data_IF_278518337621
#
_entry.id   IF_278518337621
#
_cell.length_a   1.000
_cell.length_b   1.000
_cell.length_c   1.000
_cell.angle_alpha   90.00
_cell.angle_beta   90.00
_cell.angle_gamma   90.00
#
_symmetry.space_group_name_H-M   'P 1'
#
loop_
_entity.id
_entity.type
_entity.pdbx_description
1 polymer ?
#
# COMPACT_ATOMS: atom_id res chain seq x y z
N UNK A 1 38.19 -13.51 0.97
CA UNK A 1 38.92 -12.13 0.11
C UNK A 1 37.10 -12.03 -0.42
N UNK A 2 37.03 -10.69 -0.13
CA UNK A 2 35.62 -10.20 -0.64
C UNK A 2 35.96 -9.64 -1.67
N UNK A 3 35.71 -10.31 -3.17
CA UNK A 3 35.33 -10.15 -4.44
C UNK A 3 34.44 -8.87 -4.44
N UNK A 4 35.01 -7.52 -4.61
CA UNK A 4 34.84 -6.02 -4.41
C UNK A 4 34.93 -6.37 -6.45
N UNK A 5 33.09 -6.58 -6.67
CA UNK A 5 33.00 -6.62 -7.95
C UNK A 5 32.10 -5.00 -8.19
N UNK A 6 32.56 -4.36 -9.14
CA UNK A 6 32.03 -2.67 -9.84
C UNK A 6 30.42 -3.22 -9.87
N UNK A 7 29.73 -2.47 -9.23
CA UNK A 7 28.20 -2.76 -9.71
C UNK A 7 27.83 -1.35 -10.22
N UNK A 8 26.56 -1.31 -11.03
CA UNK A 8 26.04 0.24 -11.69
C UNK A 8 25.07 0.20 -10.89
N UNK A 9 24.72 1.39 -10.35
CA UNK A 9 23.64 2.09 -9.20
C UNK A 9 23.39 3.22 -10.04
N UNK A 10 22.00 3.01 -9.25
CA UNK A 10 21.26 4.91 -10.28
C UNK A 10 21.32 5.97 -8.67
N UNK A 11 21.62 6.98 -9.03
CA UNK A 11 21.67 7.77 -8.14
C UNK A 11 20.69 9.08 -8.44
N UNK A 12 19.89 9.53 -7.52
CA UNK A 12 19.00 10.92 -7.68
C UNK A 12 19.36 11.85 -6.65
N UNK A 13 18.72 13.37 -7.20
CA UNK A 13 18.70 14.20 -6.12
C UNK A 13 17.72 14.36 -5.49
N UNK A 14 17.54 14.96 -4.61
CA UNK A 14 16.35 14.96 -3.28
C UNK A 14 14.95 15.39 -4.40
N UNK A 15 15.19 16.13 -5.71
CA UNK A 15 13.82 16.48 -6.04
C UNK A 15 13.64 15.39 -7.30
N UNK A 16 14.65 13.86 -7.08
CA UNK A 16 14.13 13.21 -8.15
C UNK A 16 14.33 13.70 -9.44
N UNK A 17 14.64 14.88 -9.61
CA UNK A 17 14.65 15.68 -11.28
C UNK A 17 15.74 15.39 -12.41
N UNK A 18 16.72 14.50 -11.79
CA UNK A 18 17.72 14.10 -12.18
C UNK A 18 18.57 12.48 -11.85
N UNK A 19 18.73 11.49 -12.79
CA UNK A 19 19.07 10.58 -12.15
C UNK A 19 19.99 10.29 -13.07
N UNK A 20 20.96 9.85 -12.53
CA UNK A 20 22.75 9.70 -13.50
C UNK A 20 22.44 8.07 -12.48
N UNK A 21 22.72 7.32 -13.61
CA UNK A 21 23.97 5.69 -13.46
C UNK A 21 25.50 5.69 -13.11
N UNK A 22 25.70 5.85 -12.32
CA UNK A 22 27.07 5.48 -11.66
C UNK A 22 27.81 3.61 -11.05
N UNK A 23 28.72 3.69 -11.68
CA UNK A 23 29.33 2.24 -11.50
C UNK A 23 30.46 2.50 -10.69
N UNK A 24 30.46 1.93 -9.36
CA UNK A 24 30.88 2.09 -8.01
C UNK A 24 31.59 0.60 -7.77
N UNK A 25 32.64 0.74 -6.76
CA UNK A 25 33.11 -0.40 -6.34
C UNK A 25 32.82 -0.42 -4.69
N UNK A 26 32.80 0.49 -4.06
CA UNK A 26 32.89 1.09 -3.07
C UNK A 26 31.89 1.98 -2.33
N UNK A 27 31.13 2.61 -1.45
CA UNK A 27 29.87 3.51 -0.78
C UNK A 27 30.62 4.97 -1.01
N UNK A 28 32.03 4.88 -0.30
CA UNK A 28 33.26 5.95 -0.28
C UNK A 28 33.23 6.43 -2.15
N UNK A 29 33.57 5.49 -2.89
CA UNK A 29 33.51 5.89 -4.61
C UNK A 29 32.02 6.32 -4.89
N UNK A 30 31.08 5.65 -4.45
CA UNK A 30 29.30 6.13 -4.81
C UNK A 30 29.29 7.74 -4.23
N UNK A 31 29.93 7.96 -3.01
CA UNK A 31 29.58 9.70 -2.55
C UNK A 31 30.31 10.80 -3.81
N UNK A 32 31.60 10.06 -3.62
CA UNK A 32 32.46 11.12 -4.48
C UNK A 32 32.54 11.14 -6.39
N UNK A 33 31.59 10.03 -6.42
CA UNK A 33 31.42 10.53 -7.63
C UNK A 33 29.63 11.09 -8.20
N UNK A 34 29.23 10.86 -6.95
CA UNK A 34 27.63 11.69 -7.02
C UNK A 34 27.45 12.67 -6.87
N UNK A 35 28.79 13.40 -5.82
CA UNK A 35 29.47 14.67 -5.66
C UNK A 35 29.85 15.42 -7.00
N UNK A 36 30.35 14.64 -7.64
CA UNK A 36 31.07 15.52 -8.82
C UNK A 36 29.81 15.37 -9.92
N UNK A 37 29.00 14.49 -9.76
CA UNK A 37 27.62 14.61 -11.27
C UNK A 37 26.66 15.43 -10.65
N UNK A 38 26.51 15.65 -9.50
CA UNK A 38 25.20 16.62 -8.50
C UNK A 38 26.15 18.23 -8.39
N UNK A 39 27.33 18.05 -8.65
CA UNK A 39 27.92 19.75 -8.73
C UNK A 39 27.96 20.03 -7.43
N UNK A 40 28.11 19.34 -5.85
CA UNK A 40 28.12 19.56 -4.78
C UNK A 40 29.58 19.02 -3.63
N UNK A 41 29.70 19.59 -2.40
CA UNK A 41 30.58 19.24 -1.58
C UNK A 41 30.64 17.88 -1.11
N UNK A 42 32.00 17.20 -1.58
CA UNK A 42 31.67 15.70 -1.28
C UNK A 42 31.94 15.63 0.48
N UNK A 43 31.80 15.88 1.21
CA UNK A 43 32.10 15.95 2.24
C UNK A 43 30.67 15.94 3.26
N UNK A 44 29.62 16.27 2.71
CA UNK A 44 27.92 16.66 3.53
C UNK A 44 27.36 15.90 2.80
N UNK A 45 27.86 14.59 1.73
CA UNK A 45 27.09 13.86 0.91
C UNK A 45 26.33 12.33 1.83
N UNK A 46 24.99 12.57 2.25
CA UNK A 46 24.07 11.11 2.72
C UNK A 46 23.64 10.87 2.20
N UNK A 47 23.22 9.30 2.09
CA UNK A 47 23.07 8.46 0.80
C UNK A 47 21.95 8.07 1.41
N UNK A 48 20.62 7.64 0.91
CA UNK A 48 19.73 6.91 1.20
C UNK A 48 19.20 6.28 0.37
N UNK A 49 18.28 5.23 0.71
CA UNK A 49 17.57 4.21 -0.24
C UNK A 49 16.32 4.80 -0.91
N UNK A 50 15.91 5.04 -2.12
CA UNK A 50 15.12 5.70 -2.88
C UNK A 50 13.80 4.72 -2.19
N UNK A 51 13.56 3.30 -2.00
CA UNK A 51 12.42 3.24 -1.97
C UNK A 51 12.00 3.61 -0.73
N UNK A 52 13.08 3.42 0.80
CA UNK A 52 12.35 3.28 1.98
C UNK A 52 13.37 4.38 3.19
N UNK A 53 13.92 5.06 2.58
CA UNK A 53 14.66 6.30 2.92
C UNK A 53 15.67 6.19 4.22
N UNK A 54 15.65 4.53 4.15
CA UNK A 54 17.05 4.21 4.44
C UNK A 54 18.42 4.68 4.38
N UNK A 55 19.23 5.23 5.39
CA UNK A 55 20.78 5.64 5.45
C UNK A 55 21.67 4.90 5.11
N UNK A 56 22.24 5.05 4.17
CA UNK A 56 23.68 3.96 4.18
C UNK A 56 24.82 4.82 4.75
N UNK A 57 24.96 4.30 6.18
CA UNK A 57 26.76 4.79 6.35
C UNK A 57 27.62 3.74 6.56
N UNK A 58 27.01 2.58 6.24
CA UNK A 58 28.03 1.42 6.54
C UNK A 58 28.34 0.51 5.02
N UNK A 59 29.54 0.42 4.75
CA UNK A 59 29.95 0.12 3.74
C UNK A 59 29.89 -1.78 3.64
N UNK A 60 29.40 -2.63 4.71
CA UNK A 60 28.97 -3.50 4.87
C UNK A 60 27.35 -3.52 4.66
N UNK A 61 26.98 -2.66 4.77
CA UNK A 61 25.44 -2.92 4.02
C UNK A 61 25.31 -2.34 2.72
N UNK A 62 26.29 -1.66 2.04
CA UNK A 62 26.19 -1.52 0.63
C UNK A 62 26.89 -2.89 -0.09
N UNK A 63 27.10 -3.79 0.46
CA UNK A 63 27.41 -5.07 -0.20
C UNK A 63 26.68 -5.59 -0.43
N UNK A 64 25.91 -5.76 0.48
CA UNK A 64 24.47 -6.71 0.45
C UNK A 64 23.50 -5.91 -0.28
N UNK A 65 23.37 -4.71 -0.75
CA UNK A 65 22.78 -4.40 -1.99
C UNK A 65 23.03 -4.80 -2.94
N UNK A 66 21.45 -4.57 -3.42
CA UNK A 66 21.28 -6.00 -5.16
C UNK A 66 21.61 -4.61 -6.18
N UNK A 67 21.84 -4.99 -7.43
CA UNK A 67 22.78 -4.16 -8.23
C UNK A 67 21.39 -3.36 -9.07
N UNK A 68 21.77 -2.29 -9.43
CA UNK A 68 20.84 -1.23 -10.03
C UNK A 68 19.83 -0.67 -9.41
N UNK A 69 20.17 -0.99 -7.98
CA UNK A 69 19.58 -0.33 -6.94
C UNK A 69 19.54 1.44 -7.12
N UNK A 70 18.50 1.86 -7.24
CA UNK A 70 18.44 3.66 -6.66
C UNK A 70 18.83 3.91 -5.51
N UNK A 71 19.27 4.97 -5.71
CA UNK A 71 19.90 5.63 -4.45
C UNK A 71 19.43 7.02 -4.38
N UNK A 72 19.28 7.74 -3.01
CA UNK A 72 19.21 9.41 -3.31
C UNK A 72 19.97 9.88 -2.43
N UNK A 73 20.51 11.00 -3.25
CA UNK A 73 21.44 11.43 -2.07
C UNK A 73 21.29 12.92 -1.80
N UNK A 74 21.55 13.46 -0.40
CA UNK A 74 20.95 14.78 0.25
C UNK A 74 22.22 15.75 0.78
N UNK A 75 21.81 16.87 0.35
CA UNK A 75 22.75 17.10 1.34
C UNK A 75 22.52 18.18 2.30
N UNK A 76 23.73 18.80 2.70
CA UNK A 76 23.47 19.22 4.41
C UNK A 76 23.03 20.93 4.03
N UNK A 77 21.13 20.60 4.57
CA UNK A 77 20.15 21.64 4.52
C UNK A 77 19.10 21.37 3.82
N UNK A 78 18.90 20.00 3.01
CA UNK A 78 17.97 19.20 2.18
C UNK A 78 17.46 17.99 3.25
N UNK A 79 16.84 17.91 3.40
CA UNK A 79 15.99 16.80 4.07
C UNK A 79 15.27 15.78 2.86
N UNK A 80 15.32 14.39 3.24
CA UNK A 80 14.95 13.01 2.56
C UNK A 80 13.76 13.63 2.59
N UNK A 81 13.06 13.80 0.96
CA UNK A 81 11.93 13.65 0.63
C UNK A 81 10.96 12.02 0.32
N UNK A 82 10.34 11.79 0.82
CA UNK A 82 9.26 10.26 0.64
C UNK A 82 8.54 11.13 -0.79
N UNK A 83 8.91 10.11 -1.80
CA UNK A 83 8.89 10.47 -2.97
C UNK A 83 7.37 10.25 -3.38
N UNK A 84 6.61 10.59 -4.24
CA UNK A 84 5.24 10.31 -4.16
C UNK A 84 4.71 9.27 -4.38
N UNK A 85 5.94 8.36 -3.93
CA UNK A 85 5.56 7.00 -4.26
C UNK A 85 6.20 5.68 -3.14
N UNK A 86 6.25 6.87 -1.77
CA UNK A 86 6.32 6.27 -0.74
C UNK A 86 5.09 6.69 0.34
N UNK A 87 3.79 6.14 0.01
CA UNK A 87 2.54 6.52 0.94
C UNK A 87 2.87 5.37 2.28
N UNK A 88 3.86 5.64 3.05
CA UNK A 88 3.84 5.20 4.59
C UNK A 88 3.04 4.83 5.14
N UNK A 89 2.33 3.69 5.24
CA UNK A 89 1.68 2.99 6.33
C UNK A 89 2.54 3.20 7.79
N UNK A 90 1.94 4.44 8.37
CA UNK A 90 2.26 4.73 9.77
C UNK A 90 1.28 4.64 10.32
N UNK A 91 0.08 3.91 10.76
CA UNK A 91 -0.86 3.51 11.88
C UNK A 91 -0.32 4.11 12.98
N UNK A 92 -0.63 5.62 13.43
CA UNK A 92 -1.00 5.53 14.88
C UNK A 92 0.70 5.41 15.88
N UNK A 93 0.53 6.38 16.54
CA UNK A 93 0.63 6.43 17.99
C UNK A 93 1.33 7.40 18.84
N UNK A 94 0.80 8.56 19.47
CA UNK A 94 0.91 9.54 20.62
C UNK A 94 2.18 10.07 20.88
N UNK A 95 1.98 11.33 20.45
CA UNK A 95 2.01 12.82 21.58
C UNK A 95 3.08 13.05 22.64
N UNK A 96 3.59 13.79 22.53
CA UNK A 96 4.42 14.75 23.89
C UNK A 96 3.76 15.96 23.45
N UNK A 97 3.02 16.73 24.37
CA UNK A 97 2.57 17.82 24.36
C UNK A 97 3.68 18.94 25.41
N UNK A 98 3.47 20.05 25.76
CA UNK A 98 3.69 21.25 26.80
C UNK A 98 2.83 22.53 26.16
N UNK A 99 2.00 23.27 26.62
CA UNK A 99 1.49 22.90 28.40
C UNK A 99 -0.04 23.13 28.25
N UNK A 100 -1.15 23.12 28.78
CA UNK A 100 -1.67 23.71 29.63
C UNK A 100 -2.67 24.12 30.00
N UNK A 101 -3.68 23.49 30.55
CA UNK A 101 -5.46 24.21 31.73
C UNK A 101 -6.22 24.19 30.57
N UNK A 102 -7.56 23.64 31.01
CA UNK A 102 -8.66 24.28 31.17
C UNK A 102 -9.87 23.91 30.31
N UNK A 103 -10.71 23.17 30.59
CA UNK A 103 -12.01 23.22 30.65
C UNK A 103 -13.10 23.61 29.65
N UNK A 104 -14.19 22.77 29.47
CA UNK A 104 -15.47 22.95 28.26
C UNK A 104 -15.51 24.28 27.61
N UNK A 105 -15.85 24.18 26.69
CA UNK A 105 -17.14 24.76 26.42
C UNK A 105 -17.00 24.50 24.71
N UNK A 106 -18.15 24.30 24.20
CA UNK A 106 -18.80 24.11 22.94
C UNK A 106 -17.54 25.47 21.95
N UNK A 107 -17.07 24.69 20.57
CA UNK A 107 -17.84 25.12 19.21
C UNK A 107 -17.20 24.60 17.94
N UNK A 108 -17.59 24.09 17.28
CA UNK A 108 -17.15 23.91 16.12
C UNK A 108 -16.77 25.59 15.37
N UNK A 109 -15.54 24.97 15.21
CA UNK A 109 -15.13 25.87 13.83
C UNK A 109 -14.76 24.84 12.80
N UNK A 110 -16.20 25.06 11.78
CA UNK A 110 -15.77 24.66 10.59
C UNK A 110 -15.65 25.65 9.79
N UNK A 111 -13.97 25.55 9.44
CA UNK A 111 -13.66 25.91 8.10
C UNK A 111 -14.30 25.98 6.70
N UNK A 112 -14.99 27.10 6.64
CA UNK A 112 -15.49 27.30 5.52
C UNK A 112 -15.22 27.63 4.42
N UNK A 113 -14.77 27.14 3.72
CA UNK A 113 -14.25 27.33 2.03
C UNK A 113 -15.73 27.02 1.20
N UNK A 114 -16.46 27.49 1.23
CA UNK A 114 -17.85 27.72 -0.01
C UNK A 114 -16.85 28.40 -0.99
N UNK A 115 -17.56 28.20 -2.74
CA UNK A 115 -17.41 28.72 -3.50
C UNK A 115 -15.87 28.78 -4.56
N UNK A 116 -15.76 27.46 -5.55
CA UNK A 116 -15.42 27.47 -6.66
C UNK A 116 -15.94 26.22 -7.26
N UNK A 117 -16.96 26.72 -8.04
CA UNK A 117 -17.77 25.95 -8.91
C UNK A 117 -18.78 24.41 -8.79
N UNK A 118 -19.79 24.25 -8.46
CA UNK A 118 -20.19 22.72 -9.02
C UNK A 118 -19.69 22.09 -9.41
N UNK A 119 -19.51 20.81 -9.39
CA UNK A 119 -19.68 19.30 -10.12
C UNK A 119 -18.91 18.51 -9.33
N UNK A 120 -19.04 17.18 -9.36
CA UNK A 120 -18.34 16.15 -9.35
C UNK A 120 -17.69 15.75 -7.86
N UNK A 121 -19.00 15.34 -6.70
CA UNK A 121 -18.63 14.31 -5.31
C UNK A 121 -18.10 13.59 -6.06
N UNK A 122 -17.31 13.10 -5.23
CA UNK A 122 -17.15 11.76 -4.15
C UNK A 122 -16.57 10.26 -4.48
N UNK A 123 -15.67 10.69 -5.67
CA UNK A 123 -14.28 10.07 -5.95
C UNK A 123 -12.90 10.64 -5.41
N UNK A 124 -12.53 9.65 -4.27
CA UNK A 124 -11.26 10.34 -3.84
C UNK A 124 -10.03 10.54 -4.76
N UNK A 125 -8.97 11.79 -4.41
CA UNK A 125 -8.80 12.15 -5.51
C UNK A 125 -7.56 10.48 -5.74
N UNK A 126 -7.26 10.14 -4.72
CA UNK A 126 -5.95 9.16 -4.55
C UNK A 126 -6.38 8.02 -5.32
N UNK A 127 -7.54 7.70 -5.45
CA UNK A 127 -7.86 6.76 -5.92
C UNK A 127 -7.98 6.73 -7.24
N UNK A 128 -8.33 8.06 -8.32
CA UNK A 128 -7.95 8.12 -9.74
C UNK A 128 -6.49 7.69 -9.60
N UNK A 129 -5.56 8.58 -8.77
CA UNK A 129 -3.80 8.14 -8.99
C UNK A 129 -3.41 7.04 -9.30
N UNK A 130 -4.38 6.25 -8.24
CA UNK A 130 -3.69 5.01 -8.17
C UNK A 130 -4.49 3.62 -9.23
N UNK A 131 -5.76 3.91 -9.73
CA UNK A 131 -6.25 3.70 -10.72
C UNK A 131 -5.24 4.10 -12.38
N UNK A 132 -5.29 5.45 -12.47
CA UNK A 132 -4.00 5.86 -13.34
C UNK A 132 -2.59 5.45 -13.52
N UNK A 133 -2.07 4.97 -12.32
CA UNK A 133 -0.48 4.24 -12.14
C UNK A 133 -0.81 2.93 -12.75
N UNK A 134 -1.44 2.26 -12.42
CA UNK A 134 -1.24 0.85 -12.10
C UNK A 134 -2.72 0.14 -12.52
N UNK A 135 -3.24 -0.31 -13.68
CA UNK A 135 -4.51 -0.76 -14.07
C UNK A 135 -4.91 -2.44 -13.07
N UNK A 136 -3.71 -3.01 -12.35
CA UNK A 136 -4.29 -3.96 -11.80
C UNK A 136 -4.39 -4.00 -10.23
N UNK A 137 -4.18 -2.26 -9.63
CA UNK A 137 -4.41 -2.47 -8.27
C UNK A 137 -5.97 -2.54 -7.71
N UNK A 138 -6.57 -2.49 -8.40
CA UNK A 138 -8.46 -2.93 -8.19
C UNK A 138 -8.37 -3.68 -6.81
N UNK A 139 -7.59 -4.75 -6.90
CA UNK A 139 -7.43 -6.40 -6.29
C UNK A 139 -7.06 -6.05 -4.90
N UNK A 140 -6.59 -4.49 -4.72
CA UNK A 140 -5.80 -4.34 -2.96
C UNK A 140 -7.09 -3.10 -2.69
N UNK A 141 -7.85 -3.01 -3.57
CA UNK A 141 -9.19 -1.83 -3.19
C UNK A 141 -10.18 -2.46 -2.13
N UNK A 142 -10.91 -1.65 -1.78
CA UNK A 142 -12.07 -1.68 -0.56
C UNK A 142 -13.70 -2.52 -1.64
N UNK A 143 -13.91 -2.95 -0.73
CA UNK A 143 -15.17 -3.10 -2.15
C UNK A 143 -16.17 -1.55 -1.61
N UNK A 144 -15.74 -0.83 -0.86
CA UNK A 144 -16.36 0.24 -0.87
C UNK A 144 -16.25 1.23 -2.10
N UNK A 145 -14.59 0.92 -1.98
CA UNK A 145 -13.79 1.97 -3.26
C UNK A 145 -13.88 1.79 -4.42
N UNK A 146 -14.54 0.05 -4.58
CA UNK A 146 -14.99 -0.47 -6.12
C UNK A 146 -16.25 -0.02 -6.34
N UNK A 147 -16.94 -0.27 -5.44
CA UNK A 147 -18.69 0.47 -5.90
C UNK A 147 -18.78 2.02 -6.05
N UNK A 148 -17.82 2.61 -5.16
CA UNK A 148 -17.44 4.08 -5.62
C UNK A 148 -17.38 4.63 -7.33
N UNK A 149 -15.77 3.65 -7.69
CA UNK A 149 -15.94 3.35 -9.15
C UNK A 149 -16.83 3.21 -10.19
N UNK A 150 -17.38 2.27 -10.12
CA UNK A 150 -18.83 1.52 -10.23
C UNK A 150 -19.59 2.19 -10.46
N UNK A 151 -19.99 2.94 -9.47
CA UNK A 151 -21.26 3.85 -9.58
C UNK A 151 -21.04 5.54 -10.17
N UNK A 152 -19.70 5.66 -10.32
CA UNK A 152 -19.29 7.22 -11.10
C UNK A 152 -19.51 7.12 -13.03
N UNK A 153 -19.70 7.98 -13.04
CA UNK A 153 -20.18 8.26 -14.52
C UNK A 153 -18.81 8.35 -15.60
N UNK A 154 -19.36 7.25 -16.45
CA UNK A 154 -18.05 7.13 -17.28
C UNK A 154 -17.57 8.31 -18.19
N UNK A 155 -17.97 8.98 -17.94
CA UNK A 155 -17.70 10.55 -19.09
C UNK A 155 -16.46 11.42 -18.04
N UNK A 156 -16.80 11.30 -16.69
CA UNK A 156 -16.33 11.77 -15.91
C UNK A 156 -15.18 11.47 -15.53
N UNK A 157 -15.50 10.13 -15.35
CA UNK A 157 -14.35 8.99 -15.31
C UNK A 157 -13.54 9.09 -16.15
N UNK A 158 -13.20 9.16 -17.34
CA UNK A 158 -12.51 9.69 -18.75
C UNK A 158 -11.52 10.25 -18.51
N UNK A 159 -12.37 11.46 -18.18
CA UNK A 159 -12.28 13.17 -18.15
C UNK A 159 -11.20 13.19 -16.43
N UNK A 160 -12.01 12.51 -15.56
CA UNK A 160 -10.51 12.38 -14.37
C UNK A 160 -9.14 11.56 -14.64
N UNK A 161 -9.23 10.44 -15.11
CA UNK A 161 -8.01 9.54 -15.54
C UNK A 161 -7.28 9.89 -16.97
N UNK A 162 -7.91 11.11 -17.39
CA UNK A 162 -7.10 11.77 -18.99
C UNK A 162 -6.97 10.38 -19.62
N UNK A 163 -7.65 9.64 -19.99
CA UNK A 163 -7.77 8.59 -20.52
C UNK A 163 -9.04 8.31 -21.73
N UNK A 164 -9.63 7.79 -22.70
CA UNK A 164 -10.31 7.48 -23.64
C UNK A 164 -11.80 6.98 -22.67
N UNK A 165 -12.82 7.54 -23.35
CA UNK A 165 -13.91 6.73 -22.49
C UNK A 165 -14.08 5.24 -22.94
N UNK A 166 -13.31 4.35 -23.86
CA UNK A 166 -13.37 3.24 -24.01
C UNK A 166 -12.30 2.24 -22.48
N UNK A 167 -11.33 2.87 -22.31
CA UNK A 167 -10.46 2.42 -21.07
C UNK A 167 -11.20 2.66 -19.82
N UNK A 168 -12.09 3.99 -19.38
CA UNK A 168 -12.44 4.18 -18.21
C UNK A 168 -13.67 3.30 -17.82
N UNK A 169 -14.76 2.87 -19.17
CA UNK A 169 -15.40 1.67 -19.20
C UNK A 169 -14.77 0.29 -18.79
N UNK A 170 -13.57 0.00 -19.44
CA UNK A 170 -13.07 -1.45 -18.88
C UNK A 170 -12.81 -1.09 -17.51
N UNK A 171 -11.92 0.00 -16.95
CA UNK A 171 -11.20 -0.21 -15.84
C UNK A 171 -12.95 -0.29 -14.61
N UNK A 172 -13.68 0.53 -15.36
CA UNK A 172 -14.94 0.20 -14.43
C UNK A 172 -15.85 -0.98 -14.53
N UNK A 173 -15.53 -1.73 -15.81
CA UNK A 173 -16.03 -3.31 -16.18
C UNK A 173 -15.04 -4.28 -15.51
N UNK A 174 -13.01 -3.92 -14.76
CA UNK A 174 -13.16 -4.80 -14.28
C UNK A 174 -13.00 -4.35 -12.84
N UNK A 175 -13.53 -3.22 -11.99
CA UNK A 175 -13.42 -3.24 -11.13
C UNK A 175 -14.91 -3.74 -10.33
N UNK A 176 -16.54 -4.38 -10.91
CA UNK A 176 -17.42 -4.49 -11.41
C UNK A 176 -16.75 -6.24 -11.03
N UNK A 177 -16.18 -7.00 -12.47
CA UNK A 177 -15.95 -8.00 -12.31
C UNK A 177 -14.67 -8.20 -10.79
N UNK A 178 -13.99 -8.08 -9.61
CA UNK A 178 -13.13 -8.24 -9.05
C UNK A 178 -14.26 -8.29 -7.86
N UNK A 179 -15.44 -7.16 -7.86
CA UNK A 179 -16.47 -7.20 -6.83
C UNK A 179 -17.43 -8.76 -6.88
N UNK A 180 -18.01 -8.65 -8.00
CA UNK A 180 -18.55 -9.97 -8.23
C UNK A 180 -17.90 -11.58 -8.10
N UNK A 181 -16.57 -11.32 -8.07
CA UNK A 181 -15.55 -12.39 -8.31
C UNK A 181 -15.41 -12.18 -5.97
N UNK A 182 -15.30 -11.66 -5.77
CA UNK A 182 -15.22 -11.63 -3.91
C UNK A 182 -16.41 -12.25 -3.59
N UNK A 183 -17.93 -11.26 -4.15
CA UNK A 183 -18.87 -11.71 -3.68
C UNK A 183 -19.06 -13.45 -3.92
N UNK A 184 -19.02 -13.65 -5.07
CA UNK A 184 -18.56 -15.53 -5.20
C UNK A 184 -18.26 -16.26 -4.43
N UNK A 185 -17.16 -15.81 -3.65
CA UNK A 185 -16.27 -16.53 -2.97
C UNK A 185 -16.76 -16.31 -1.39
N UNK A 186 -17.54 -15.11 -1.22
CA UNK A 186 -17.87 -15.44 0.26
C UNK A 186 -19.03 -16.06 0.07
N UNK A 187 -20.00 -16.56 -0.72
CA UNK A 187 -20.90 -17.42 -0.77
C UNK A 187 -20.53 -18.77 -0.74
N UNK A 188 -19.79 -19.18 -1.48
CA UNK A 188 -19.50 -20.05 -1.66
C UNK A 188 -18.53 -20.84 -0.43
N UNK A 189 -17.69 -19.50 0.00
CA UNK A 189 -16.98 -20.07 2.10
C UNK A 189 -18.37 -19.95 2.92
N UNK A 190 -19.61 -19.89 2.57
CA UNK A 190 -20.50 -19.53 3.58
C UNK A 190 -21.48 -20.90 3.28
N UNK A 191 -21.44 -21.44 2.24
CA UNK A 191 -22.14 -22.60 1.75
C UNK A 191 -21.35 -24.19 2.25
N UNK A 192 -19.41 -23.68 2.19
CA UNK A 192 -19.06 -24.85 2.83
C UNK A 192 -19.27 -24.71 4.28
N UNK A 193 -18.83 -23.93 4.66
CA UNK A 193 -19.39 -23.73 6.75
C UNK A 193 -20.67 -24.15 7.20
N UNK A 194 -21.28 -24.23 6.19
CA UNK A 194 -22.82 -24.52 6.27
C UNK A 194 -22.58 -26.30 6.00
N UNK A 195 -22.58 -27.22 5.33
CA UNK A 195 -21.85 -28.12 4.60
C UNK A 195 -21.10 -29.01 6.03
N UNK A 196 -20.30 -27.97 6.14
CA UNK A 196 -19.17 -28.54 7.28
C UNK A 196 -19.96 -28.89 8.70
N UNK A 197 -20.89 -27.47 8.68
CA UNK A 197 -21.75 -27.79 10.22
C UNK A 197 -22.91 -28.87 10.21
N UNK A 198 -23.05 -29.34 8.85
CA UNK A 198 -24.33 -29.97 9.00
C UNK A 198 -23.94 -31.45 8.88
N UNK A 199 -22.41 -32.08 8.56
CA UNK A 199 -21.71 -33.07 8.25
C UNK A 199 -21.02 -33.14 9.77
N UNK A 200 -21.28 -32.17 10.41
CA UNK A 200 -20.98 -32.54 12.26
C UNK A 200 -21.88 -32.91 12.80
N UNK A 201 -22.89 -32.14 12.35
CA UNK A 201 -24.42 -32.91 13.26
C UNK A 201 -24.83 -34.56 12.97
N UNK A 202 -24.35 -34.12 11.93
CA UNK A 202 -24.79 -35.88 11.38
C UNK A 202 -24.14 -36.91 12.25
N UNK A 203 -22.48 -36.85 12.07
CA UNK A 203 -21.56 -37.21 12.88
C UNK A 203 -21.94 -37.27 14.54
N UNK A 204 -22.75 -36.09 15.26
CA UNK A 204 -23.04 -36.03 16.62
C UNK A 204 -24.64 -37.06 16.86
N UNK A 205 -25.33 -36.58 15.47
CA UNK A 205 -26.49 -37.68 15.63
C UNK A 205 -26.40 -38.82 15.88
N UNK A 206 -25.76 -39.39 15.01
CA UNK A 206 -25.47 -41.17 14.95
C UNK A 206 -24.65 -41.71 16.36
N UNK A 207 -23.80 -41.12 17.12
CA UNK A 207 -23.07 -40.99 18.18
C UNK A 207 -24.40 -40.86 19.63
N UNK A 208 -25.00 -40.06 19.12
CA UNK A 208 -26.30 -39.77 20.12
C UNK A 208 -27.33 -41.08 20.70
N UNK A 209 -27.37 -41.74 18.96
CA UNK A 209 -28.29 -42.71 18.68
C UNK A 209 -27.84 -44.03 19.52
N UNK A 210 -26.57 -44.34 19.22
CA UNK A 210 -25.77 -45.51 19.76
C UNK A 210 -25.36 -45.42 21.07
N UNK A 211 -25.80 -44.64 21.95
CA UNK A 211 -25.48 -44.47 23.41
C UNK A 211 -27.25 -44.67 24.19
N UNK A 212 -28.15 -44.83 23.24
CA UNK A 212 -29.77 -44.65 23.34
C UNK A 212 -30.29 -46.01 23.83
N UNK A 213 -29.64 -46.95 23.35
CA UNK A 213 -30.17 -48.61 22.70
C UNK A 213 -29.66 -49.40 23.90
N UNK A 214 -29.10 -49.23 24.90
CA UNK A 214 -29.19 -49.98 26.24
C UNK A 214 -30.34 -50.12 27.15
N UNK A 215 -31.33 -50.15 27.09
CA UNK A 215 -32.34 -50.50 28.06
C UNK A 215 -32.46 -52.51 27.58
N UNK A 216 -32.17 -52.74 29.32
CA UNK A 216 -31.87 -54.30 29.40
C UNK A 216 -33.29 -54.77 29.19
N UNK A 217 -32.74 -56.00 28.25
CA UNK A 217 -33.72 -57.23 28.01
C UNK A 217 -33.11 -57.82 28.72
N UNK A 218 -33.40 -58.32 30.21
CA UNK A 218 -33.19 -59.70 30.78
C UNK A 218 -34.63 -60.33 31.30
N UNK A 219 -35.21 -60.95 30.38
CA UNK A 219 -35.48 -62.27 30.39
C UNK A 219 -36.10 -62.61 31.77
N UNK A 220 -37.34 -63.46 31.44
CA UNK A 220 -38.31 -64.29 32.48
C UNK A 220 -37.70 -65.22 33.43
N UNK A 221 -37.87 -64.96 34.75
CA UNK A 221 -38.52 -66.40 35.51
C UNK A 221 -39.69 -65.93 36.83
#
# INVERSE_FOLDING_TARGET
>A
MEEKRRRPYKVCNSERAKSTGIVVESLKELKERASLKLGAAAASCRVFLDSDGTEIDDEEYFSFIEDQTKFMIVYEGEEWTAGPQCVSYSQGSTGAGSVGASLETNESMEFDRTDAGITAENISSDLLIRIKSDPAFFISFSDESLQDVINFESEQLATALGRSLAEAKHSQEACQQELDRRTQLREATQLLKLFERARQNQGSENELQYTGNKRQRTANE
#
